data_IF_584916148515
#
_entry.id   IF_584916148515
#
_cell.length_a   1.000
_cell.length_b   1.000
_cell.length_c   1.000
_cell.angle_alpha   90.00
_cell.angle_beta   90.00
_cell.angle_gamma   90.00
#
_symmetry.space_group_name_H-M   'P 1'
#
loop_
_entity.id
_entity.type
_entity.pdbx_description
1 polymer ?
#
# COMPACT_ATOMS: atom_id res chain seq x y z
N UNK A 1 2.21 -1.25 -15.34
CA UNK A 1 2.05 0.05 -14.36
C UNK A 1 0.11 0.17 -14.60
N UNK A 2 -0.53 1.58 -14.21
CA UNK A 2 -1.50 1.69 -14.40
C UNK A 2 -1.53 2.79 -15.55
N UNK A 3 -2.77 2.01 -16.91
CA UNK A 3 -2.55 2.77 -17.99
C UNK A 3 -1.95 4.29 -18.21
N UNK A 4 -2.82 4.94 -17.56
CA UNK A 4 -2.24 6.25 -16.79
C UNK A 4 -1.33 6.53 -17.35
N UNK A 5 -0.19 6.30 -16.81
CA UNK A 5 1.64 6.42 -16.45
C UNK A 5 2.35 6.50 -17.36
N UNK A 6 1.98 6.05 -18.60
CA UNK A 6 2.64 5.77 -19.96
C UNK A 6 3.87 5.43 -19.71
N UNK A 7 4.44 4.09 -19.21
CA UNK A 7 5.67 3.58 -18.77
C UNK A 7 4.99 2.23 -19.26
N UNK A 8 5.77 1.47 -20.17
CA UNK A 8 5.77 0.14 -20.47
C UNK A 8 6.70 -0.89 -19.99
N UNK A 9 7.50 -0.29 -18.86
CA UNK A 9 8.02 -1.34 -18.16
C UNK A 9 7.87 -1.92 -17.30
N UNK A 10 7.61 -3.23 -17.26
CA UNK A 10 7.79 -4.16 -16.31
C UNK A 10 8.72 -4.16 -15.16
N UNK A 11 8.75 -4.48 -14.04
CA UNK A 11 9.75 -4.62 -12.92
C UNK A 11 9.32 -5.76 -12.12
N UNK A 12 10.44 -6.58 -12.15
CA UNK A 12 10.42 -7.37 -10.91
C UNK A 12 10.71 -6.92 -9.13
N UNK A 13 9.98 -7.02 -8.75
CA UNK A 13 10.89 -6.39 -7.25
C UNK A 13 10.13 -8.13 -6.36
N UNK A 14 10.87 -8.31 -4.95
CA UNK A 14 10.64 -9.05 -4.37
C UNK A 14 9.16 -8.17 -3.28
N UNK A 15 8.32 -9.11 -2.76
CA UNK A 15 7.26 -8.92 -2.22
C UNK A 15 7.80 -8.42 -0.72
N UNK A 16 8.87 -9.03 -0.43
CA UNK A 16 9.89 -8.69 1.08
C UNK A 16 11.17 -8.94 0.54
N UNK A 17 12.02 -7.76 1.13
CA UNK A 17 13.68 -8.14 1.46
C UNK A 17 13.92 -7.52 2.60
N UNK A 18 15.73 -7.91 2.51
CA UNK A 18 16.16 -6.91 4.35
C UNK A 18 16.44 -5.68 3.89
N UNK A 19 16.08 -5.09 4.83
CA UNK A 19 16.29 -3.16 5.20
C UNK A 19 16.79 -3.09 6.66
N UNK A 20 17.93 -3.11 6.93
CA UNK A 20 18.90 -2.94 7.87
C UNK A 20 18.65 -4.06 8.77
N UNK A 21 19.04 -5.42 8.52
CA UNK A 21 18.50 -5.88 9.08
C UNK A 21 17.30 -6.77 9.75
N UNK A 22 15.88 -6.12 8.62
CA UNK A 22 14.61 -6.41 9.37
C UNK A 22 13.97 -6.50 8.29
N UNK A 23 12.77 -7.24 7.76
CA UNK A 23 11.69 -7.08 6.87
C UNK A 23 11.27 -5.94 6.56
N UNK A 24 11.43 -5.74 5.07
CA UNK A 24 10.90 -4.19 4.32
C UNK A 24 9.60 -5.12 3.46
N UNK A 25 9.04 -4.18 2.89
CA UNK A 25 7.56 -4.79 2.41
C UNK A 25 7.59 -4.21 1.06
N UNK A 26 7.12 -4.65 0.06
CA UNK A 26 6.33 -4.28 -1.62
C UNK A 26 5.43 -4.35 -2.38
N UNK A 27 4.42 -4.48 -1.54
CA UNK A 27 3.21 -5.23 -1.46
C UNK A 27 2.00 -4.29 -1.91
N UNK A 28 1.27 -4.27 -3.45
CA UNK A 28 0.09 -3.97 -3.49
C UNK A 28 -0.74 -5.07 -4.38
N UNK A 29 -1.55 -5.50 -3.81
CA UNK A 29 -2.41 -6.47 -4.83
C UNK A 29 -3.19 -5.82 -6.34
N UNK A 30 -3.11 -4.90 -6.46
CA UNK A 30 -3.60 -4.11 -7.76
C UNK A 30 -2.30 -4.07 -8.73
N UNK A 31 -0.99 -4.32 -8.58
CA UNK A 31 -0.32 -4.57 -9.41
C UNK A 31 0.84 -5.25 -9.37
N UNK A 32 0.71 -6.64 -8.34
CA UNK A 32 1.31 -7.66 -8.89
C UNK A 32 0.33 -8.74 -9.53
N UNK A 33 1.73 -9.21 -10.51
CA UNK A 33 1.18 -10.29 -11.31
C UNK A 33 1.67 -11.58 -10.88
N UNK A 34 1.24 -12.34 -10.40
CA UNK A 34 1.17 -14.03 -10.64
C UNK A 34 1.28 -14.77 -11.44
N UNK A 35 2.86 -15.76 -12.00
CA UNK A 35 3.55 -16.59 -12.93
C UNK A 35 2.26 -17.86 -12.94
N UNK A 36 1.78 -18.59 -11.50
CA UNK A 36 1.11 -19.51 -11.47
C UNK A 36 0.06 -19.35 -10.39
N UNK A 37 -0.95 -20.53 -10.60
CA UNK A 37 -1.49 -20.65 -9.51
C UNK A 37 -1.12 -20.78 -8.12
N UNK A 38 0.20 -21.23 -7.68
CA UNK A 38 0.32 -21.00 -6.39
C UNK A 38 0.85 -19.99 -5.77
N UNK A 39 1.20 -19.21 -6.67
CA UNK A 39 1.90 -17.64 -6.50
C UNK A 39 0.39 -16.74 -6.28
N UNK A 40 -0.35 -16.93 -6.92
CA UNK A 40 -1.52 -16.33 -7.01
C UNK A 40 -2.38 -16.62 -5.71
N UNK A 41 -2.52 -18.01 -5.12
CA UNK A 41 -2.92 -18.33 -3.92
C UNK A 41 -2.38 -18.03 -2.20
N UNK A 42 -0.84 -17.49 -2.85
CA UNK A 42 -0.10 -16.93 -2.00
C UNK A 42 -0.14 -15.81 -1.88
N UNK A 43 -0.36 -14.95 -2.65
CA UNK A 43 -0.55 -13.22 -2.76
C UNK A 43 -1.61 -13.40 -2.20
N UNK A 44 -3.08 -13.91 -2.33
CA UNK A 44 -4.36 -13.54 -1.73
C UNK A 44 -4.33 -14.16 -0.18
N UNK A 45 -3.79 -14.93 0.26
CA UNK A 45 -3.81 -15.49 1.67
C UNK A 45 -3.30 -14.16 2.01
N UNK A 46 -1.96 -14.18 1.44
CA UNK A 46 -0.84 -12.74 2.16
C UNK A 46 -1.79 -11.67 2.38
N UNK A 47 -2.55 -10.98 1.27
CA UNK A 47 -3.66 -10.15 1.01
C UNK A 47 -4.43 -10.22 2.25
N UNK A 48 -5.48 -10.91 2.56
CA UNK A 48 -6.29 -11.42 3.65
C UNK A 48 -5.38 -11.57 4.85
N UNK A 49 -4.44 -11.86 5.28
CA UNK A 49 -4.04 -11.54 6.37
C UNK A 49 -3.40 -10.38 6.53
N UNK A 50 -3.14 -9.32 5.41
CA UNK A 50 -2.92 -8.08 6.39
C UNK A 50 -4.13 -7.18 6.78
N UNK A 51 -5.20 -7.36 5.35
CA UNK A 51 -6.73 -7.07 5.86
C UNK A 51 -7.05 -7.56 7.07
N UNK A 52 -6.72 -8.41 7.70
CA UNK A 52 -7.58 -9.16 9.25
C UNK A 52 -6.77 -8.71 10.37
N UNK A 53 -4.84 -8.45 9.80
CA UNK A 53 -4.32 -8.58 11.16
C UNK A 53 -5.17 -7.43 12.22
N UNK A 54 -5.09 -7.33 13.52
CA UNK A 54 -5.52 -6.85 14.63
C UNK A 54 -4.59 -5.88 15.35
N UNK A 55 -3.30 -5.67 14.45
CA UNK A 55 -2.44 -4.70 14.66
C UNK A 55 -2.75 -3.36 13.80
N UNK A 56 -3.53 -3.14 12.98
CA UNK A 56 -4.23 -1.88 12.09
C UNK A 56 -4.68 -1.47 12.56
N UNK A 57 -4.12 -0.31 12.64
CA UNK A 57 -4.15 0.86 13.50
C UNK A 57 -5.31 2.15 12.44
N UNK A 58 -6.45 2.44 13.10
CA UNK A 58 -7.57 2.91 12.49
C UNK A 58 -7.17 4.66 12.83
N UNK A 59 -6.43 5.59 12.13
CA UNK A 59 -6.49 6.88 12.18
C UNK A 59 -7.08 8.09 12.00
N UNK A 60 -7.75 8.35 12.20
CA UNK A 60 -8.41 9.86 12.27
C UNK A 60 -7.59 10.81 11.78
N UNK A 61 -7.86 11.66 10.80
CA UNK A 61 -6.79 12.73 9.93
C UNK A 61 -7.99 14.03 9.95
N UNK A 62 -7.71 14.67 11.32
CA UNK A 62 -8.10 16.24 11.13
C UNK A 62 -7.86 17.08 9.78
N UNK A 63 -8.55 17.94 9.75
CA UNK A 63 -7.98 18.79 8.51
C UNK A 63 -7.04 20.20 9.24
N UNK A 64 -6.22 19.76 8.18
CA UNK A 64 -4.53 20.69 8.43
C UNK A 64 -3.81 19.11 8.81
N UNK A 65 -3.76 18.65 9.13
CA UNK A 65 -2.61 17.00 9.94
C UNK A 65 -2.55 16.46 9.10
N UNK A 66 -1.21 16.05 8.97
CA UNK A 66 -0.85 15.11 7.79
C UNK A 66 0.08 14.36 8.25
N UNK A 67 -0.31 12.55 7.74
CA UNK A 67 0.73 11.72 8.30
C UNK A 67 1.99 11.32 7.27
N UNK A 68 2.89 11.15 8.24
CA UNK A 68 4.16 10.94 6.94
C UNK A 68 4.66 9.32 7.85
N UNK A 69 4.06 8.34 6.94
CA UNK A 69 5.29 6.77 7.21
C UNK A 69 6.40 6.45 6.34
N UNK A 70 7.09 5.91 6.48
CA UNK A 70 8.16 5.03 5.85
C UNK A 70 7.68 3.87 5.26
N UNK A 71 7.60 3.71 3.96
CA UNK A 71 7.03 2.72 3.10
C UNK A 71 7.73 1.69 3.29
N UNK A 72 8.97 1.59 3.59
CA UNK A 72 9.53 0.48 4.10
C UNK A 72 9.20 -0.82 4.65
N UNK A 73 8.55 -0.28 5.51
CA UNK A 73 7.87 -1.30 6.67
C UNK A 73 6.42 -0.74 6.83
N UNK A 74 5.97 0.28 6.74
CA UNK A 74 4.16 0.57 6.71
C UNK A 74 3.55 0.57 5.50
N UNK A 75 2.58 0.00 5.71
CA UNK A 75 1.67 -0.25 5.01
C UNK A 75 0.93 0.67 5.15
N UNK A 76 -0.24 0.82 4.32
CA UNK A 76 -1.75 2.22 4.53
C UNK A 76 -2.38 1.60 3.36
N UNK A 77 -3.87 1.51 4.31
CA UNK A 77 -5.12 1.59 3.74
C UNK A 77 -5.72 3.20 3.69
N UNK A 78 -7.07 2.29 3.52
CA UNK A 78 -8.11 3.29 3.86
C UNK A 78 -9.13 2.76 4.46
N UNK A 79 -9.76 2.90 5.51
CA UNK A 79 -11.43 2.16 5.57
C UNK A 79 -12.34 3.01 4.93
N UNK A 80 -13.24 2.39 4.76
CA UNK A 80 -14.54 2.62 4.25
C UNK A 80 -15.08 3.86 5.39
N UNK A 81 -16.26 4.64 4.14
CA UNK A 81 -16.97 5.90 4.85
C UNK A 81 -18.51 5.78 4.75
N UNK A 82 -19.21 5.85 5.48
CA UNK A 82 -20.58 6.79 4.87
C UNK A 82 -20.62 6.91 4.00
N UNK A 83 -21.50 6.90 2.50
CA UNK A 83 -22.06 7.48 1.60
C UNK A 83 -23.27 8.48 1.98
N UNK A 84 -22.62 9.97 1.70
CA UNK A 84 -23.41 11.00 2.30
C UNK A 84 -23.57 12.02 0.58
N UNK A 85 -25.00 12.49 0.28
CA UNK A 85 -24.77 13.53 -1.04
C UNK A 85 -23.48 14.42 -0.50
N UNK A 86 -23.81 15.29 0.91
CA UNK A 86 -23.12 16.67 1.08
C UNK A 86 -21.37 16.46 1.70
N UNK A 87 -20.75 15.22 1.28
CA UNK A 87 -19.88 14.62 1.98
C UNK A 87 -18.52 15.68 1.05
N UNK A 88 -17.93 16.31 1.42
CA UNK A 88 -16.82 16.81 0.89
C UNK A 88 -15.42 16.20 1.18
N UNK A 89 -14.56 15.87 0.62
CA UNK A 89 -13.40 15.22 1.45
C UNK A 89 -12.30 15.64 0.54
N UNK A 90 -10.94 16.35 1.07
CA UNK A 90 -9.83 16.58 0.18
C UNK A 90 -9.05 16.25 0.40
N UNK A 91 -7.82 15.57 -0.06
CA UNK A 91 -7.20 15.17 0.47
C UNK A 91 -5.54 15.80 -0.75
N UNK A 92 -4.13 15.79 -0.02
CA UNK A 92 -3.15 15.95 -0.89
C UNK A 92 -2.00 14.86 -0.31
N UNK A 93 -1.54 14.23 -1.18
CA UNK A 93 -0.31 13.37 -1.36
C UNK A 93 1.14 13.72 -2.09
N UNK A 94 1.87 13.50 -1.07
CA UNK A 94 3.44 13.45 -1.46
C UNK A 94 3.74 12.32 -0.94
N UNK A 95 4.71 11.34 -2.17
CA UNK A 95 6.27 10.50 -2.29
C UNK A 95 7.43 10.91 -2.74
N UNK A 96 8.60 10.93 -1.92
CA UNK A 96 9.70 10.91 -2.33
C UNK A 96 10.04 9.43 -1.66
N UNK A 97 12.14 9.56 -1.59
CA UNK A 97 13.10 9.04 -0.98
C UNK A 97 13.63 10.21 -0.05
N UNK A 98 14.48 9.12 1.32
CA UNK A 98 14.81 10.24 1.69
C UNK A 98 15.88 10.44 0.80
N UNK A 99 16.69 10.98 0.85
CA UNK A 99 17.96 12.32 0.86
C UNK A 99 19.51 11.94 1.93
N UNK A 100 20.59 11.21 1.23
CA UNK A 100 21.64 10.74 2.11
C UNK A 100 22.87 11.82 1.70
#
# INVERSE_FOLDING_TARGET
APKSKNVDQEIERLTFFNHNNKPGVCFIDQFVYPESIEQAKYLRDLSNSLESDESVLELELPVGDLVVVNNIFWLHGRAAFEKDSNLNRELLRQRGRFNQ
#
